data_IF_363655954528
#
_entry.id   IF_363655954528
#
_cell.length_a   1.000
_cell.length_b   1.000
_cell.length_c   1.000
_cell.angle_alpha   90.00
_cell.angle_beta   90.00
_cell.angle_gamma   90.00
#
_symmetry.space_group_name_H-M   'P 1'
#
loop_
_entity.id
_entity.type
_entity.pdbx_description
1 polymer ?
#
# COMPACT_ATOMS: atom_id res chain seq x y z
N UNK A 1 14.07 -43.85 -22.87
CA UNK A 1 15.04 -45.30 -22.27
C UNK A 1 14.36 -46.10 -22.72
N UNK A 2 14.83 -46.97 -23.42
CA UNK A 2 14.80 -48.47 -24.02
C UNK A 2 15.85 -49.33 -23.48
N UNK A 3 15.87 -50.33 -23.47
CA UNK A 3 17.03 -50.88 -22.77
C UNK A 3 17.85 -51.33 -21.23
N UNK A 4 16.23 -51.66 -20.61
CA UNK A 4 16.76 -52.32 -19.51
C UNK A 4 16.29 -53.83 -19.97
N UNK A 5 17.95 -54.41 -19.87
CA UNK A 5 18.14 -55.85 -20.33
C UNK A 5 17.20 -56.55 -19.36
N UNK A 6 16.40 -57.38 -20.17
CA UNK A 6 15.81 -58.70 -19.87
C UNK A 6 17.42 -59.51 -19.13
N UNK A 7 17.51 -59.37 -17.95
CA UNK A 7 18.90 -60.66 -17.61
C UNK A 7 18.00 -61.91 -17.67
N UNK A 8 18.11 -62.61 -18.73
CA UNK A 8 17.61 -63.65 -18.91
C UNK A 8 18.24 -64.97 -18.46
N UNK A 9 18.39 -65.35 -17.50
CA UNK A 9 18.32 -66.35 -16.79
C UNK A 9 18.79 -67.61 -17.52
N UNK A 10 19.76 -67.89 -18.03
CA UNK A 10 20.55 -68.95 -19.16
C UNK A 10 20.54 -70.25 -18.40
N UNK A 11 20.65 -70.50 -16.99
CA UNK A 11 21.00 -71.57 -16.25
C UNK A 11 20.08 -71.33 -14.72
N UNK A 12 18.82 -72.09 -14.79
CA UNK A 12 18.57 -72.52 -13.44
C UNK A 12 18.85 -73.16 -12.69
N UNK A 13 18.75 -73.26 -10.94
CA UNK A 13 19.67 -74.24 -10.10
C UNK A 13 19.12 -75.63 -11.08
N UNK A 14 18.14 -75.68 -11.03
CA UNK A 14 17.61 -77.04 -11.50
C UNK A 14 18.22 -77.81 -12.51
N UNK A 15 18.54 -77.24 -13.80
CA UNK A 15 19.35 -76.95 -14.43
C UNK A 15 21.20 -77.59 -14.08
N UNK A 16 21.58 -76.66 -13.66
CA UNK A 16 22.77 -76.54 -13.37
C UNK A 16 22.88 -78.06 -12.57
N UNK A 17 22.11 -78.46 -11.31
CA UNK A 17 22.06 -79.93 -10.29
C UNK A 17 22.10 -80.86 -11.45
N UNK A 18 21.11 -80.40 -12.79
CA UNK A 18 20.68 -81.83 -13.40
C UNK A 18 22.21 -82.28 -14.57
N UNK A 19 23.28 -81.41 -14.71
CA UNK A 19 24.03 -81.57 -15.55
C UNK A 19 24.84 -82.67 -15.40
N UNK A 20 24.62 -83.69 -16.50
CA UNK A 20 25.58 -85.07 -16.75
C UNK A 20 26.87 -85.09 -17.54
N UNK A 21 27.68 -85.24 -16.82
CA UNK A 21 29.32 -85.67 -17.65
C UNK A 21 29.56 -86.66 -17.85
N UNK A 22 30.16 -87.11 -18.96
CA UNK A 22 30.37 -87.93 -19.39
C UNK A 22 31.89 -88.75 -18.79
N UNK A 23 31.88 -89.78 -18.43
CA UNK A 23 33.23 -90.23 -17.37
C UNK A 23 34.33 -90.39 -18.89
N UNK A 24 35.31 -89.68 -18.58
CA UNK A 24 36.87 -89.78 -19.18
C UNK A 24 37.19 -91.14 -18.75
N UNK A 25 38.01 -91.68 -19.48
CA UNK A 25 38.83 -93.25 -18.89
C UNK A 25 40.51 -92.25 -18.06
N UNK A 26 40.69 -91.45 -18.78
CA UNK A 26 41.96 -91.07 -18.53
C UNK A 26 42.07 -89.71 -18.03
N UNK A 27 42.14 -88.90 -16.74
CA UNK A 27 42.82 -87.89 -16.31
C UNK A 27 41.96 -86.71 -16.22
N UNK A 28 40.45 -87.44 -15.98
CA UNK A 28 39.45 -86.34 -15.72
C UNK A 28 39.42 -85.82 -14.38
N UNK A 29 38.37 -85.12 -14.09
CA UNK A 29 37.97 -84.42 -12.73
C UNK A 29 37.10 -85.33 -12.14
N UNK A 30 37.21 -85.74 -10.95
CA UNK A 30 36.42 -86.98 -10.20
C UNK A 30 35.14 -86.58 -10.18
N UNK A 31 34.44 -86.91 -10.56
CA UNK A 31 32.79 -86.82 -10.40
C UNK A 31 32.34 -86.77 -9.41
N UNK A 32 32.60 -87.15 -7.80
CA UNK A 32 31.82 -86.62 -6.74
C UNK A 32 32.35 -85.02 -6.69
N UNK A 33 33.60 -84.62 -6.99
CA UNK A 33 33.77 -83.37 -6.80
C UNK A 33 33.18 -82.35 -7.37
N UNK A 34 32.61 -82.94 -8.61
CA UNK A 34 32.17 -81.93 -9.70
C UNK A 34 30.25 -81.83 -9.23
N UNK A 35 30.28 -82.86 -8.87
CA UNK A 35 28.91 -82.76 -8.65
C UNK A 35 28.33 -81.89 -7.03
N UNK A 36 29.38 -82.27 -5.87
CA UNK A 36 29.59 -81.32 -4.92
C UNK A 36 29.53 -80.17 -5.32
N UNK A 37 30.26 -79.50 -6.67
CA UNK A 37 30.73 -77.76 -7.02
C UNK A 37 29.30 -77.74 -7.79
N UNK A 38 28.64 -78.68 -7.92
CA UNK A 38 26.96 -77.97 -9.48
C UNK A 38 26.62 -77.61 -8.13
N UNK A 39 26.26 -78.84 -7.24
CA UNK A 39 25.26 -78.29 -5.98
C UNK A 39 25.36 -77.05 -5.58
N UNK A 40 26.71 -76.31 -4.77
CA UNK A 40 27.25 -75.48 -4.08
C UNK A 40 26.89 -74.17 -5.12
N UNK A 41 27.27 -74.47 -6.40
CA UNK A 41 26.82 -73.17 -7.80
C UNK A 41 25.52 -73.64 -7.66
N UNK A 42 24.57 -74.22 -7.81
CA UNK A 42 23.45 -74.26 -7.90
C UNK A 42 22.99 -73.67 -6.92
N UNK A 43 22.83 -73.52 -5.33
CA UNK A 43 22.49 -73.06 -4.63
C UNK A 43 23.09 -71.70 -4.33
N UNK A 44 23.90 -71.29 -4.71
CA UNK A 44 24.70 -69.76 -5.16
C UNK A 44 23.61 -69.30 -5.64
N UNK A 45 23.73 -69.77 -7.21
CA UNK A 45 22.17 -69.20 -8.20
C UNK A 45 20.92 -68.87 -7.51
N UNK A 46 20.04 -70.20 -6.47
CA UNK A 46 19.44 -69.52 -5.90
C UNK A 46 19.42 -68.53 -5.31
N UNK A 47 19.83 -68.43 -4.47
CA UNK A 47 20.49 -67.26 -3.26
C UNK A 47 20.28 -65.66 -4.15
N UNK A 48 21.22 -65.92 -5.10
CA UNK A 48 21.05 -64.90 -5.82
C UNK A 48 19.76 -64.31 -6.71
N UNK A 49 18.97 -65.40 -7.50
CA UNK A 49 17.73 -65.24 -7.78
C UNK A 49 16.68 -64.49 -6.76
N UNK A 50 16.62 -64.67 -5.51
CA UNK A 50 15.83 -64.68 -4.28
C UNK A 50 16.43 -63.34 -3.83
N UNK A 51 17.51 -62.61 -3.65
CA UNK A 51 17.93 -61.43 -3.72
C UNK A 51 17.57 -60.29 -4.82
N UNK A 52 17.80 -60.70 -6.27
CA UNK A 52 17.60 -60.07 -7.54
C UNK A 52 15.86 -59.55 -7.27
N UNK A 53 14.80 -60.54 -6.94
CA UNK A 53 13.60 -60.58 -6.87
C UNK A 53 12.92 -59.69 -5.71
N UNK A 54 14.13 -59.88 -4.30
CA UNK A 54 13.61 -58.68 -3.42
C UNK A 54 14.07 -57.08 -3.59
N UNK A 55 15.20 -57.16 -4.64
CA UNK A 55 15.65 -56.03 -4.81
C UNK A 55 14.42 -55.57 -6.12
N UNK A 56 14.00 -56.42 -7.04
CA UNK A 56 13.19 -55.90 -7.87
C UNK A 56 12.10 -55.20 -6.28
N UNK A 57 11.11 -55.99 -5.91
CA UNK A 57 10.48 -55.41 -5.11
C UNK A 57 10.43 -53.93 -4.32
N UNK A 58 11.70 -54.11 -3.73
CA UNK A 58 11.98 -52.75 -3.02
C UNK A 58 12.49 -51.63 -3.61
N UNK A 59 12.69 -51.83 -4.97
CA UNK A 59 12.84 -50.69 -6.03
C UNK A 59 11.95 -50.42 -7.04
N UNK A 60 10.79 -51.26 -6.74
CA UNK A 60 9.71 -50.53 -7.54
C UNK A 60 8.92 -50.13 -6.29
N UNK A 61 8.29 -50.32 -5.10
CA UNK A 61 8.20 -49.73 -4.07
C UNK A 61 8.30 -47.94 -3.90
N UNK A 62 9.95 -47.90 -3.38
CA UNK A 62 10.55 -46.62 -2.99
C UNK A 62 10.26 -45.82 -4.02
N UNK A 63 10.15 -45.40 -5.46
CA UNK A 63 10.20 -44.61 -5.76
C UNK A 63 8.56 -44.01 -6.23
N UNK A 64 7.54 -45.09 -5.86
CA UNK A 64 6.42 -44.41 -5.82
C UNK A 64 5.79 -44.19 -4.40
N UNK A 65 6.50 -44.24 -3.60
CA UNK A 65 6.21 -43.97 -2.44
C UNK A 65 6.37 -42.32 -1.83
N UNK A 66 7.93 -42.35 -2.33
CA UNK A 66 8.65 -40.32 -2.46
C UNK A 66 7.77 -40.00 -3.11
N UNK A 67 7.25 -40.53 -4.58
CA UNK A 67 6.64 -39.47 -5.55
C UNK A 67 4.88 -39.21 -4.67
N UNK A 68 4.73 -40.19 -4.09
CA UNK A 68 3.26 -39.96 -3.13
C UNK A 68 3.07 -39.47 -2.18
N UNK A 69 4.52 -38.96 -1.47
CA UNK A 69 4.71 -37.85 -0.27
C UNK A 69 4.84 -36.68 -1.00
N UNK A 70 5.23 -36.66 -2.08
CA UNK A 70 5.91 -35.29 -3.12
C UNK A 70 4.43 -34.68 -3.38
N UNK A 71 4.02 -35.31 -3.69
CA UNK A 71 2.26 -35.17 -3.91
C UNK A 71 1.55 -34.39 -3.30
N UNK A 72 1.90 -34.96 -1.83
CA UNK A 72 0.91 -34.78 -0.85
C UNK A 72 1.77 -33.69 -0.44
N UNK A 73 2.92 -33.21 0.37
CA UNK A 73 3.26 -32.29 0.63
C UNK A 73 3.32 -31.30 -0.21
N UNK A 74 3.06 -31.09 -1.56
CA UNK A 74 2.80 -29.82 -2.88
C UNK A 74 1.40 -29.90 -2.88
N UNK A 75 0.61 -30.46 -2.11
CA UNK A 75 -0.69 -30.30 -1.74
C UNK A 75 -1.00 -29.46 -0.77
N UNK A 76 -0.52 -30.19 0.35
CA UNK A 76 -0.12 -29.31 1.43
C UNK A 76 0.35 -27.34 1.48
N UNK A 77 1.39 -27.43 0.60
CA UNK A 77 1.89 -25.98 0.21
C UNK A 77 0.80 -25.24 -0.28
N UNK A 78 0.07 -25.93 -1.37
CA UNK A 78 -0.72 -25.34 -2.21
C UNK A 78 -2.19 -24.96 -1.59
N UNK A 79 -2.06 -25.43 -0.32
CA UNK A 79 -3.63 -24.96 0.31
C UNK A 79 -3.00 -23.98 1.45
N UNK A 80 -2.11 -24.06 1.80
CA UNK A 80 -1.37 -22.98 2.97
C UNK A 80 -1.43 -21.94 2.09
N UNK A 81 -0.43 -21.81 0.97
CA UNK A 81 -0.77 -20.47 0.17
C UNK A 81 -2.27 -19.96 -0.22
N UNK A 82 -2.69 -20.81 -0.33
CA UNK A 82 -4.03 -20.40 -0.75
C UNK A 82 -4.98 -19.46 0.21
N UNK A 83 -4.89 -20.36 1.57
CA UNK A 83 -5.09 -19.43 3.01
C UNK A 83 -4.02 -18.22 3.03
N UNK A 84 -3.08 -18.37 2.84
CA UNK A 84 -2.36 -17.41 2.77
C UNK A 84 -2.89 -15.98 1.74
N UNK A 85 -3.40 -16.73 0.61
CA UNK A 85 -3.49 -15.50 -0.50
C UNK A 85 -5.22 -14.87 0.06
N UNK A 86 -6.18 -15.73 0.86
CA UNK A 86 -7.32 -15.23 0.68
C UNK A 86 -7.36 -14.63 2.57
N UNK A 87 -6.30 -14.54 3.32
CA UNK A 87 -6.43 -13.72 4.37
C UNK A 87 -5.98 -12.37 3.76
N UNK A 88 -4.84 -11.89 2.99
CA UNK A 88 -3.77 -11.23 2.52
C UNK A 88 -5.35 -10.40 1.80
N UNK A 89 -6.05 -11.34 0.83
CA UNK A 89 -7.39 -10.31 -0.17
C UNK A 89 -8.31 -9.52 1.08
N UNK A 90 -8.66 -10.27 1.98
CA UNK A 90 -9.35 -10.48 3.35
C UNK A 90 -9.09 -8.97 4.09
N UNK A 91 -7.29 -8.97 4.38
CA UNK A 91 -7.00 -7.70 4.97
C UNK A 91 -7.03 -6.78 4.20
N UNK A 92 -6.85 -6.62 2.62
CA UNK A 92 -7.19 -5.72 1.84
C UNK A 92 -8.21 -4.93 1.28
N UNK A 93 -9.11 -6.16 1.44
CA UNK A 93 -10.64 -5.63 1.44
C UNK A 93 -11.00 -4.63 2.53
N UNK A 94 -10.64 -4.98 3.77
CA UNK A 94 -11.21 -4.32 4.41
C UNK A 94 -10.40 -2.76 4.81
N UNK A 95 -8.70 -2.99 4.59
CA UNK A 95 -7.91 -2.10 4.29
C UNK A 95 -8.62 -0.85 3.53
N UNK A 96 -8.54 -1.46 2.14
CA UNK A 96 -9.79 -0.62 1.20
C UNK A 96 -11.64 0.12 1.31
N UNK A 97 -11.94 -0.62 2.50
CA UNK A 97 -13.36 0.04 2.71
C UNK A 97 -12.93 0.70 3.80
N UNK A 98 -12.08 0.43 4.60
CA UNK A 98 -11.70 1.77 5.82
C UNK A 98 -11.18 3.08 5.12
N UNK A 99 -10.27 3.05 4.05
CA UNK A 99 -10.10 4.27 2.84
C UNK A 99 -11.05 5.19 2.54
N UNK A 100 -11.41 3.67 1.92
CA UNK A 100 -12.90 4.67 1.20
C UNK A 100 -13.88 5.63 2.02
N UNK A 101 -14.08 5.02 3.65
CA UNK A 101 -14.94 5.16 3.96
C UNK A 101 -14.09 7.15 4.95
N UNK A 102 -12.45 6.95 5.10
CA UNK A 102 -11.20 7.90 5.49
C UNK A 102 -11.92 9.54 3.90
N UNK A 103 -11.60 8.86 3.19
CA UNK A 103 -11.64 9.45 1.86
C UNK A 103 -13.13 10.62 2.06
N UNK A 104 -13.88 9.74 2.42
CA UNK A 104 -15.68 10.07 2.02
C UNK A 104 -15.92 11.29 3.28
N UNK A 105 -15.53 10.89 4.42
CA UNK A 105 -15.29 11.91 5.66
C UNK A 105 -14.68 13.36 5.19
N UNK A 106 -13.12 12.90 4.58
CA UNK A 106 -12.09 14.77 4.03
C UNK A 106 -13.01 15.11 3.16
N UNK A 107 -13.86 14.39 2.54
CA UNK A 107 -14.30 14.96 1.33
C UNK A 107 -15.99 15.75 1.79
N UNK A 108 -16.23 15.37 2.48
CA UNK A 108 -17.82 16.08 3.31
C UNK A 108 -16.97 17.12 4.56
N UNK A 109 -15.88 16.85 4.89
CA UNK A 109 -15.44 17.96 5.70
C UNK A 109 -14.22 19.20 4.83
N UNK A 110 -14.33 18.92 3.70
CA UNK A 110 -13.80 19.74 2.52
C UNK A 110 -15.16 20.73 2.04
N UNK A 111 -15.80 19.72 2.06
CA UNK A 111 -17.10 20.89 1.70
C UNK A 111 -17.68 21.73 2.13
N UNK A 112 -17.79 21.51 3.85
CA UNK A 112 -18.45 22.12 5.18
C UNK A 112 -17.53 23.21 5.29
N UNK A 113 -15.80 23.40 5.29
CA UNK A 113 -14.97 23.97 4.86
C UNK A 113 -14.97 24.96 4.30
N UNK A 114 -15.39 24.69 3.03
CA UNK A 114 -15.17 25.50 2.02
C UNK A 114 -16.81 26.40 2.05
N UNK A 115 -17.93 25.92 2.44
CA UNK A 115 -19.04 26.80 2.12
C UNK A 115 -18.90 27.74 3.57
N UNK A 116 -18.91 27.37 4.65
CA UNK A 116 -18.45 27.87 5.74
C UNK A 116 -17.18 29.48 5.01
N UNK A 117 -16.06 28.82 4.93
CA UNK A 117 -14.95 30.13 4.17
C UNK A 117 -16.21 30.93 3.49
N UNK A 118 -16.47 30.40 2.23
CA UNK A 118 -17.06 31.66 1.20
C UNK A 118 -18.62 32.03 2.27
N UNK A 119 -19.18 31.92 2.86
CA UNK A 119 -20.40 32.50 3.70
C UNK A 119 -19.48 33.75 4.51
N UNK A 120 -18.31 33.60 5.22
CA UNK A 120 -17.30 34.35 6.19
C UNK A 120 -16.73 35.37 5.49
N UNK A 121 -16.06 35.13 3.79
CA UNK A 121 -15.79 35.89 3.12
C UNK A 121 -16.92 36.81 2.34
N UNK A 122 -18.07 36.40 2.38
CA UNK A 122 -19.31 37.24 2.23
C UNK A 122 -19.54 38.43 3.31
N UNK A 123 -19.31 37.53 4.35
CA UNK A 123 -19.79 38.46 5.80
C UNK A 123 -19.05 39.43 5.87
N UNK A 124 -17.54 39.16 5.75
CA UNK A 124 -16.76 40.39 5.69
C UNK A 124 -16.57 41.55 4.66
N UNK A 125 -16.91 40.54 3.37
CA UNK A 125 -17.30 41.76 2.21
C UNK A 125 -18.47 42.63 2.31
N UNK A 126 -19.59 42.21 3.17
CA UNK A 126 -20.37 43.24 3.54
C UNK A 126 -20.07 43.98 4.47
N UNK A 127 -19.52 43.63 5.85
CA UNK A 127 -19.04 44.75 6.53
C UNK A 127 -18.11 45.67 5.82
N UNK A 128 -17.01 45.75 5.25
CA UNK A 128 -16.26 46.51 4.62
C UNK A 128 -16.97 47.07 3.84
N UNK A 129 -18.19 47.08 3.00
CA UNK A 129 -19.03 47.65 2.34
C UNK A 129 -19.94 48.89 2.88
N UNK A 130 -20.17 48.48 3.88
CA UNK A 130 -20.98 48.98 5.02
C UNK A 130 -20.07 50.33 5.77
N UNK A 131 -18.83 49.66 6.50
CA UNK A 131 -18.33 50.60 7.06
C UNK A 131 -17.66 51.34 5.82
N UNK A 132 -17.00 51.68 4.59
CA UNK A 132 -16.98 52.37 3.54
C UNK A 132 -18.28 53.48 3.58
N UNK A 133 -19.37 52.94 3.46
CA UNK A 133 -20.49 53.89 3.15
C UNK A 133 -20.34 54.66 4.55
N UNK A 134 -20.38 54.25 5.81
CA UNK A 134 -20.03 54.88 6.73
C UNK A 134 -18.84 56.29 6.65
N UNK A 135 -18.20 55.98 6.40
CA UNK A 135 -16.73 56.84 6.13
C UNK A 135 -17.44 57.80 5.06
N UNK A 136 -18.29 57.35 4.15
CA UNK A 136 -18.73 58.33 2.93
C UNK A 136 -19.49 59.55 3.55
N UNK A 137 -20.61 59.06 4.80
CA UNK A 137 -21.27 59.49 5.35
C UNK A 137 -20.66 60.39 6.24
N UNK A 138 -20.00 59.90 6.83
CA UNK A 138 -18.80 60.78 7.72
C UNK A 138 -18.25 61.89 7.13
N UNK A 139 -17.36 61.39 6.14
CA UNK A 139 -16.50 62.61 5.16
C UNK A 139 -17.74 63.96 5.03
N UNK A 140 -18.39 63.59 4.13
CA UNK A 140 -19.65 64.58 3.52
C UNK A 140 -20.52 65.37 4.76
N UNK A 141 -20.84 64.50 5.76
CA UNK A 141 -20.86 65.34 7.33
C UNK A 141 -19.85 66.45 8.11
N UNK A 142 -18.21 65.80 7.48
CA UNK A 142 -17.17 66.79 8.16
C UNK A 142 -17.34 68.02 6.95
N UNK A 143 -17.61 67.81 5.92
CA UNK A 143 -17.57 68.70 4.64
C UNK A 143 -18.55 69.97 4.64
N UNK A 144 -20.01 69.31 5.35
CA UNK A 144 -20.59 70.47 5.54
C UNK A 144 -20.54 71.00 6.99
N UNK A 145 -19.80 70.78 8.01
CA UNK A 145 -19.43 71.22 8.83
C UNK A 145 -18.52 72.35 8.99
N UNK A 146 -16.98 71.83 8.35
CA UNK A 146 -16.13 73.16 7.49
C UNK A 146 -16.65 73.94 6.65
N UNK A 147 -17.51 73.63 5.76
CA UNK A 147 -18.13 75.01 4.87
C UNK A 147 -19.49 76.02 6.32
N UNK A 148 -19.79 75.63 7.55
CA UNK A 148 -20.51 76.37 8.02
C UNK A 148 -19.43 76.85 9.00
N UNK A 149 -18.24 76.28 9.35
CA UNK A 149 -17.05 77.14 10.44
C UNK A 149 -16.76 77.90 9.15
N UNK A 150 -16.43 77.74 7.87
CA UNK A 150 -16.27 79.37 7.64
C UNK A 150 -17.32 79.82 7.04
N UNK A 151 -18.32 80.08 6.94
CA UNK A 151 -19.35 80.89 6.85
C UNK A 151 -19.29 81.84 8.14
N UNK A 152 -19.47 81.42 9.52
CA UNK A 152 -19.07 81.35 10.65
C UNK A 152 -18.00 82.64 11.16
N UNK A 153 -16.46 82.18 10.55
CA UNK A 153 -15.32 82.65 10.69
C UNK A 153 -15.63 83.98 9.49
N UNK A 154 -16.02 84.04 8.54
CA UNK A 154 -16.23 85.21 7.53
C UNK A 154 -17.27 86.54 8.08
N UNK A 155 -17.98 86.14 8.93
CA UNK A 155 -19.20 86.86 9.55
C UNK A 155 -18.53 87.40 10.80
N UNK A 156 -17.77 86.77 11.63
CA UNK A 156 -17.06 87.45 12.51
C UNK A 156 -15.93 87.99 12.20
N UNK A 157 -15.76 88.16 10.82
CA UNK A 157 -14.62 89.40 10.44
C UNK A 157 -15.13 90.07 9.99
N UNK A 158 -16.44 90.31 9.07
CA UNK A 158 -16.92 91.35 8.69
C UNK A 158 -17.67 91.86 10.16
N UNK A 159 -17.98 90.99 10.97
CA UNK A 159 -18.41 91.96 12.40
C UNK A 159 -16.70 93.11 12.93
N UNK A 160 -16.15 92.46 13.56
CA UNK A 160 -14.89 92.92 13.64
C UNK A 160 -14.49 94.16 12.77
N UNK A 161 -14.57 94.34 11.39
CA UNK A 161 -14.39 95.36 10.51
C UNK A 161 -15.60 96.05 10.62
N UNK A 162 -16.65 96.16 11.36
CA UNK A 162 -17.69 96.95 11.50
C UNK A 162 -17.50 97.72 12.42
N UNK A 163 -17.34 96.77 14.23
CA UNK A 163 -17.05 97.57 15.18
C UNK A 163 -15.56 98.63 15.09
N UNK A 164 -14.51 97.97 14.12
CA UNK A 164 -13.25 99.18 14.23
C UNK A 164 -13.88 100.47 13.47
N UNK A 165 -14.55 100.37 13.12
CA UNK A 165 -15.61 101.17 11.74
C UNK A 165 -16.36 102.58 12.85
N UNK A 166 -17.13 102.10 13.82
CA UNK A 166 -17.54 102.63 14.08
C UNK A 166 -17.05 103.20 15.51
N UNK A 167 -15.62 102.42 16.09
CA UNK A 167 -14.82 103.02 16.87
C UNK A 167 -14.17 103.83 16.60
N UNK A 168 -13.33 103.62 14.55
CA UNK A 168 -12.86 104.84 14.33
C UNK A 168 -13.56 106.50 13.87
N UNK A 169 -15.10 106.40 14.23
CA UNK A 169 -15.89 107.22 14.28
C UNK A 169 -16.17 107.93 15.51
N UNK A 170 -16.29 107.40 16.70
CA UNK A 170 -16.48 108.05 18.34
C UNK A 170 -15.05 108.52 18.91
N UNK A 171 -13.68 107.71 17.81
CA UNK A 171 -12.47 108.30 18.54
C UNK A 171 -11.79 109.41 17.65
N UNK A 172 -12.78 109.78 16.30
CA UNK A 172 -12.77 111.23 16.07
C UNK A 172 -13.72 112.08 16.65
N UNK A 173 -15.00 111.88 17.05
CA UNK A 173 -16.05 112.96 17.85
C UNK A 173 -15.11 113.54 19.55
N UNK A 174 -14.15 112.59 19.91
CA UNK A 174 -13.58 113.23 20.88
C UNK A 174 -12.85 113.98 20.78
N UNK A 175 -11.54 114.13 19.65
CA UNK A 175 -10.34 114.98 19.67
C UNK A 175 -10.71 116.35 19.06
N UNK A 176 -12.36 116.93 19.27
CA UNK A 176 -12.34 117.93 18.40
C UNK A 176 -12.87 119.08 19.51
N UNK A 177 -13.46 118.48 20.96
CA UNK A 177 -13.80 119.00 21.90
C UNK A 177 -12.67 119.59 23.20
N UNK A 178 -11.35 119.18 22.96
CA UNK A 178 -10.36 120.28 23.08
C UNK A 178 -9.36 121.09 22.34
N UNK A 179 -10.05 122.19 21.99
CA UNK A 179 -9.45 123.31 21.64
C UNK A 179 -10.43 124.76 20.80
N UNK A 180 -11.11 124.72 22.40
CA UNK A 180 -11.22 126.42 22.43
C UNK A 180 -11.07 126.82 23.65
#
# INVERSE_FOLDING_TARGET
MKDRDKFEIKLTPDQIRSMNFRKVLFGGYNPLDVEDALNKIANYVEELLKEIDRLKKRNSNAPDEMLRREIENLKRAKEILKQQYENQIREYEEKLKILRHEIEVYMNLKKEITKELASTLRHIKNLVNHTLKQDEILAEKFKKLEEKLQKKKEKLEKGKSKENKEEDKNGSLTKEIKSN
#
